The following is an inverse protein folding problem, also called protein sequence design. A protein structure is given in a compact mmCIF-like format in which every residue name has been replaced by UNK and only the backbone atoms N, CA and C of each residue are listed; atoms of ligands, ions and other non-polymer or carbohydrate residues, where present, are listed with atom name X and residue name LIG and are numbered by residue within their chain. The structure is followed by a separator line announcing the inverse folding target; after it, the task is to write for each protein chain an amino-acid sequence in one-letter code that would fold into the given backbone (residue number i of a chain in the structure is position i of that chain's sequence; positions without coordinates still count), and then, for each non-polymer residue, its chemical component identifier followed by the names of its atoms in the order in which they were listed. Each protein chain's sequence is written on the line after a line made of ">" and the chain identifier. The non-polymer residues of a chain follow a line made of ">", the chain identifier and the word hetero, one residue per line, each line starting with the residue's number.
data_IF_356780262338
#
_entry.id   IF_356780262338
#
_cell.length_a   1.000
_cell.length_b   1.000
_cell.length_c   1.000
_cell.angle_alpha   90.00
_cell.angle_beta   90.00
_cell.angle_gamma   90.00
#
_symmetry.space_group_name_H-M   'P 1'
#
loop_
_entity.id
_entity.type
_entity.pdbx_description
1 polymer ?
#
# COMPACT_ATOMS: atom_id res chain seq x y z
N UNK A 1 3.43 -15.73 32.32
CA UNK A 1 3.96 -14.67 31.29
C UNK A 1 3.33 -15.41 30.06
N UNK A 2 2.95 -14.58 29.40
CA UNK A 2 1.84 -14.67 28.08
C UNK A 2 3.30 -14.84 27.14
N UNK A 3 3.30 -15.48 26.01
CA UNK A 3 4.05 -15.49 24.73
C UNK A 3 4.06 -14.06 24.21
N UNK A 4 4.50 -13.74 23.67
CA UNK A 4 4.64 -12.36 22.30
C UNK A 4 4.01 -12.56 21.46
N UNK A 5 3.00 -11.84 21.52
CA UNK A 5 2.07 -11.95 20.18
C UNK A 5 2.92 -10.82 19.38
N UNK A 6 3.24 -11.31 18.10
CA UNK A 6 4.19 -10.87 17.15
C UNK A 6 3.26 -9.77 16.50
N UNK A 7 2.94 -8.61 17.55
CA UNK A 7 2.50 -7.23 16.72
C UNK A 7 3.05 -6.58 15.48
N UNK A 8 2.40 -7.24 14.37
CA UNK A 8 2.78 -6.42 13.09
C UNK A 8 2.75 -5.16 13.18
N UNK A 9 3.46 -4.27 13.19
CA UNK A 9 3.27 -2.79 12.84
C UNK A 9 3.33 -2.71 11.29
N UNK A 10 2.18 -2.37 11.28
CA UNK A 10 1.71 -2.41 9.95
C UNK A 10 1.17 -0.95 9.47
N UNK A 11 0.95 -0.40 10.85
CA UNK A 11 0.63 1.41 10.09
C UNK A 11 1.92 2.11 9.30
N UNK A 12 3.23 1.77 9.75
CA UNK A 12 4.29 2.75 8.54
C UNK A 12 4.45 1.90 7.13
N UNK A 13 3.39 0.47 6.89
CA UNK A 13 3.92 0.12 5.84
C UNK A 13 2.27 0.84 4.87
N UNK A 14 1.13 1.29 5.68
CA UNK A 14 0.30 1.41 5.10
C UNK A 14 0.22 3.30 4.55
N UNK A 15 1.33 3.48 5.70
CA UNK A 15 1.34 5.26 5.46
C UNK A 15 2.87 4.93 4.18
N UNK A 16 3.45 4.33 4.26
CA UNK A 16 4.73 4.13 2.78
C UNK A 16 3.60 3.81 1.54
N UNK A 17 2.68 2.99 1.46
CA UNK A 17 2.22 2.62 0.56
C UNK A 17 1.11 4.15 0.27
N UNK A 18 0.39 5.20 0.88
CA UNK A 18 0.03 6.15 0.88
C UNK A 18 0.76 7.43 0.39
N UNK A 19 1.94 7.36 0.75
CA UNK A 19 3.30 8.22 0.44
C UNK A 19 3.52 8.10 -1.12
N UNK A 20 3.59 6.89 -1.31
CA UNK A 20 4.04 6.11 -2.78
C UNK A 20 3.04 6.36 -4.18
N UNK A 21 1.55 6.22 -3.28
CA UNK A 21 0.67 6.82 -3.99
C UNK A 21 0.68 8.25 -4.78
N UNK A 22 0.88 9.15 -3.35
CA UNK A 22 1.02 10.60 -3.44
C UNK A 22 2.20 10.73 -3.83
N UNK A 23 3.47 10.43 -4.10
CA UNK A 23 4.03 10.38 -5.31
C UNK A 23 3.56 10.29 -7.01
N UNK A 24 3.09 9.54 -6.60
CA UNK A 24 2.47 8.88 -8.19
C UNK A 24 1.45 10.52 -8.49
N UNK A 25 0.50 10.98 -7.91
CA UNK A 25 -0.44 12.23 -7.91
C UNK A 25 0.95 13.13 -8.62
N UNK A 26 2.02 13.18 -7.58
CA UNK A 26 2.98 14.77 -7.93
C UNK A 26 3.53 14.60 -9.31
N UNK A 27 3.68 12.90 -9.47
CA UNK A 27 4.63 12.81 -11.43
C UNK A 27 3.46 12.77 -12.33
N UNK A 28 2.20 12.96 -11.87
CA UNK A 28 1.05 12.82 -12.99
C UNK A 28 1.08 14.71 -13.50
N UNK A 29 1.32 15.76 -12.41
CA UNK A 29 0.94 16.33 -12.53
C UNK A 29 2.42 17.14 -13.07
N UNK A 30 3.58 16.78 -12.82
CA UNK A 30 5.13 17.18 -13.53
C UNK A 30 5.39 16.59 -15.00
N UNK A 31 4.38 15.65 -15.30
CA UNK A 31 4.53 15.12 -16.74
C UNK A 31 2.98 16.42 -17.64
N UNK A 32 2.11 16.50 -16.70
CA UNK A 32 1.12 17.48 -17.27
C UNK A 32 2.23 18.51 -18.13
N UNK A 33 2.64 19.02 -16.66
CA UNK A 33 3.39 21.04 -16.77
C UNK A 33 4.18 20.80 -17.58
N UNK A 34 5.10 19.64 -18.25
CA UNK A 34 6.39 19.50 -19.01
C UNK A 34 6.01 19.05 -20.24
N UNK A 35 4.72 19.00 -20.43
CA UNK A 35 3.95 18.66 -21.66
C UNK A 35 3.20 20.08 -22.42
N UNK A 36 2.97 21.00 -21.53
CA UNK A 36 2.50 21.90 -21.52
C UNK A 36 4.14 22.93 -22.46
N UNK A 37 4.66 22.65 -21.17
CA UNK A 37 5.89 23.42 -21.79
C UNK A 37 7.13 23.25 -23.19
N UNK A 38 6.51 22.09 -23.49
CA UNK A 38 7.26 21.31 -24.21
C UNK A 38 6.08 21.58 -25.97
N UNK A 39 4.78 22.56 -25.28
CA UNK A 39 4.01 22.97 -26.60
C UNK A 39 4.46 24.35 -26.59
N UNK A 40 4.23 24.74 -25.67
CA UNK A 40 4.94 26.07 -25.84
C UNK A 40 6.21 26.26 -26.27
N UNK A 41 7.16 25.54 -26.06
CA UNK A 41 8.31 25.68 -26.83
C UNK A 41 8.33 25.45 -27.92
N UNK A 42 7.70 24.52 -28.12
CA UNK A 42 7.27 23.96 -29.97
C UNK A 42 6.53 25.27 -31.07
N UNK A 43 5.48 25.99 -30.55
CA UNK A 43 5.08 26.72 -31.17
C UNK A 43 5.84 28.44 -30.54
N UNK A 44 6.92 28.52 -29.61
CA UNK A 44 8.00 29.54 -29.69
C UNK A 44 8.97 29.39 -30.94
N UNK A 45 9.22 27.93 -31.49
CA UNK A 45 10.48 27.47 -32.24
C UNK A 45 9.96 28.71 -33.23
N UNK A 46 10.96 29.84 -33.93
CA UNK A 46 10.59 29.92 -35.17
C UNK A 46 11.40 29.28 -36.65
N UNK A 47 11.70 28.28 -36.12
CA UNK A 47 12.52 26.89 -37.42
C UNK A 47 11.64 25.70 -36.88
N UNK A 48 11.22 24.90 -38.02
CA UNK A 48 10.08 24.32 -37.79
C UNK A 48 11.15 22.86 -37.59
N UNK A 49 11.74 22.58 -38.08
CA UNK A 49 12.67 21.26 -37.34
C UNK A 49 12.96 21.17 -35.65
N UNK A 50 13.15 22.10 -35.35
CA UNK A 50 13.42 22.55 -33.87
C UNK A 50 11.94 22.27 -33.03
N UNK A 51 11.19 23.31 -33.41
CA UNK A 51 9.61 22.93 -33.02
C UNK A 51 9.16 21.55 -34.02
N UNK A 52 9.27 20.78 -34.31
CA UNK A 52 8.89 19.73 -34.37
C UNK A 52 9.58 18.58 -33.48
N UNK A 53 11.00 18.28 -33.15
CA UNK A 53 11.96 18.15 -32.17
C UNK A 53 11.24 18.10 -30.96
N UNK A 54 10.89 19.38 -30.53
CA UNK A 54 10.17 19.30 -29.19
C UNK A 54 8.39 18.84 -29.12
N UNK A 55 8.23 18.82 -30.48
CA UNK A 55 6.98 18.01 -30.06
C UNK A 55 6.72 16.52 -30.38
N UNK A 56 8.06 15.75 -30.82
CA UNK A 56 8.86 14.71 -30.73
C UNK A 56 8.82 13.89 -29.47
N UNK A 57 9.44 15.09 -29.11
CA UNK A 57 10.63 14.73 -27.60
C UNK A 57 9.01 14.81 -26.53
N UNK A 58 7.95 15.32 -26.61
CA UNK A 58 7.13 15.79 -25.48
C UNK A 58 6.25 14.17 -26.03
N UNK A 59 6.17 13.99 -27.18
CA UNK A 59 5.04 12.96 -27.55
C UNK A 59 5.40 11.83 -27.04
N UNK A 60 6.89 11.90 -27.16
CA UNK A 60 7.29 10.14 -26.76
C UNK A 60 7.87 10.12 -24.83
N UNK A 61 7.77 11.09 -24.20
CA UNK A 61 8.51 11.62 -22.98
C UNK A 61 6.84 11.57 -21.82
N UNK A 62 5.56 12.05 -22.41
CA UNK A 62 4.58 12.08 -22.21
C UNK A 62 3.99 10.99 -21.30
N UNK A 63 3.53 9.93 -22.60
CA UNK A 63 2.94 8.71 -22.24
C UNK A 63 4.02 8.07 -21.23
N UNK A 64 5.56 7.93 -21.55
CA UNK A 64 6.40 7.44 -20.44
C UNK A 64 5.97 8.13 -18.93
N UNK A 65 5.92 9.13 -18.34
CA UNK A 65 5.58 9.60 -17.58
C UNK A 65 4.60 9.26 -17.08
N UNK A 66 3.35 9.27 -17.91
CA UNK A 66 1.70 8.94 -16.99
C UNK A 66 1.81 7.28 -16.94
N UNK A 67 2.33 6.61 -17.62
CA UNK A 67 2.67 5.20 -17.78
C UNK A 67 3.21 4.96 -15.94
N UNK A 68 4.27 5.51 -15.73
CA UNK A 68 5.03 5.45 -14.62
C UNK A 68 4.19 6.05 -13.26
N UNK A 69 3.85 6.76 -13.34
CA UNK A 69 2.77 7.44 -12.55
C UNK A 69 2.02 6.48 -12.00
N UNK A 70 0.84 5.67 -13.15
CA UNK A 70 0.10 4.67 -12.88
C UNK A 70 0.11 3.50 -12.33
N UNK A 71 1.81 2.97 -12.43
CA UNK A 71 2.36 1.78 -12.17
C UNK A 71 2.89 2.37 -10.44
N UNK A 72 2.99 3.45 -10.03
CA UNK A 72 3.22 3.90 -8.79
C UNK A 72 2.07 3.92 -7.78
N UNK A 73 0.90 4.29 -8.38
CA UNK A 73 -0.04 4.37 -7.50
C UNK A 73 -0.59 3.13 -7.53
N UNK A 74 -0.71 2.28 -8.73
CA UNK A 74 -1.26 1.04 -8.18
C UNK A 74 -0.52 0.39 -7.33
N UNK A 75 0.88 0.37 -7.55
CA UNK A 75 2.09 -0.22 -6.25
C UNK A 75 1.55 0.45 -4.79
N UNK A 76 1.31 1.75 -4.72
CA UNK A 76 0.96 2.65 -3.60
C UNK A 76 -0.50 2.02 -2.95
N UNK A 77 -1.53 1.51 -3.74
CA UNK A 77 -2.60 0.99 -3.41
C UNK A 77 -2.42 -0.56 -3.31
N UNK A 78 -1.75 -1.54 -3.81
CA UNK A 78 -1.40 -2.59 -3.37
C UNK A 78 -0.44 -2.78 -1.84
N UNK A 79 -0.08 -1.84 -1.60
CA UNK A 79 1.13 -1.79 -0.34
C UNK A 79 0.27 -1.73 0.61
N UNK A 80 -1.02 -0.59 0.32
CA UNK A 80 -1.78 -0.25 1.55
C UNK A 80 -2.62 -1.49 1.50
N UNK A 81 -3.06 -2.13 0.95
CA UNK A 81 -4.07 -3.03 0.76
C UNK A 81 -3.40 -4.62 1.37
N UNK A 82 -2.14 -4.71 1.20
CA UNK A 82 -1.43 -6.05 1.85
C UNK A 82 -1.06 -5.71 3.54
N UNK A 83 -1.16 -4.64 3.26
CA UNK A 83 -0.91 -3.95 4.81
C UNK A 83 -2.42 -4.04 5.80
N UNK A 84 -3.70 -3.75 5.34
CA UNK A 84 -5.10 -3.92 5.75
C UNK A 84 -4.98 -5.67 6.14
N UNK A 85 -4.50 -6.38 5.17
CA UNK A 85 -4.78 -7.86 5.10
C UNK A 85 -4.27 -8.79 6.43
N UNK A 86 -2.73 -8.08 6.70
CA UNK A 86 -1.45 -8.60 7.36
C UNK A 86 -2.44 -8.07 8.88
N UNK A 87 -2.84 -7.16 9.13
CA UNK A 87 -3.86 -6.67 10.52
C UNK A 87 -4.93 -7.48 10.71
N UNK A 88 -5.92 -7.64 9.42
CA UNK A 88 -7.03 -8.77 9.47
C UNK A 88 -6.25 -9.76 10.07
N UNK A 89 -5.49 -10.87 9.71
CA UNK A 89 -4.80 -11.87 9.88
C UNK A 89 -4.34 -11.61 11.13
N UNK A 90 -3.75 -10.64 12.20
CA UNK A 90 -3.26 -10.65 13.12
C UNK A 90 -4.12 -10.71 13.91
N UNK A 91 -5.46 -10.00 14.01
CA UNK A 91 -6.49 -9.64 14.84
C UNK A 91 -7.14 -10.70 14.72
N UNK A 92 -7.40 -11.64 13.86
CA UNK A 92 -7.97 -12.82 13.76
C UNK A 92 -7.25 -14.32 14.31
N UNK A 93 -5.83 -14.12 14.69
CA UNK A 93 -4.78 -15.07 15.34
C UNK A 93 -5.23 -14.52 16.26
N UNK A 94 -4.84 -13.29 17.27
CA UNK A 94 -4.88 -13.03 18.15
C UNK A 94 -6.51 -13.64 18.85
N UNK A 95 -7.73 -13.25 18.00
CA UNK A 95 -8.71 -14.41 18.37
C UNK A 95 -8.86 -15.70 19.04
N UNK A 96 -7.99 -16.37 17.85
CA UNK A 96 -8.25 -17.98 18.12
C UNK A 96 -7.42 -18.25 19.39
N UNK A 97 -6.82 -17.66 19.17
CA UNK A 97 -5.48 -17.96 20.21
C UNK A 97 -6.25 -17.82 21.70
N UNK A 98 -7.43 -16.15 21.97
CA UNK A 98 -7.80 -15.98 23.03
C UNK A 98 -9.05 -17.24 23.59
N UNK A 99 -9.85 -17.24 22.08
CA UNK A 99 -11.09 -18.63 22.05
C UNK A 99 -10.52 -19.97 22.43
N UNK A 100 -8.90 -20.24 22.13
CA UNK A 100 -8.50 -21.41 22.50
C UNK A 100 -8.10 -21.41 23.84
N UNK A 101 -7.66 -20.34 24.46
CA UNK A 101 -7.43 -19.98 26.23
C UNK A 101 -8.65 -20.26 26.92
N UNK A 102 -9.51 -19.91 26.27
CA UNK A 102 -10.86 -19.72 27.13
C UNK A 102 -11.48 -21.61 27.19
N UNK A 103 -10.92 -21.65 26.25
CA UNK A 103 -11.93 -23.48 26.03
C UNK A 103 -10.99 -24.63 26.49
N UNK A 104 -9.89 -24.22 26.74
CA UNK A 104 -8.76 -25.02 27.88
C UNK A 104 -8.92 -24.98 29.19
N UNK A 105 -9.13 -23.41 29.75
CA UNK A 105 -9.83 -23.11 31.18
C UNK A 105 -10.64 -23.89 31.46
N UNK A 106 -12.28 -23.95 30.38
CA UNK A 106 -13.31 -24.18 30.61
C UNK A 106 -12.97 -25.56 31.19
N UNK A 107 -12.37 -26.42 29.70
CA UNK A 107 -11.78 -28.32 30.03
C UNK A 107 -11.41 -28.32 31.73
N UNK A 108 -10.33 -27.73 31.65
CA UNK A 108 -9.35 -28.23 32.87
C UNK A 108 -10.28 -27.03 34.36
N UNK A 109 -11.32 -26.64 34.16
CA UNK A 109 -11.94 -26.16 35.32
C UNK A 109 -13.18 -27.59 35.41
N UNK A 110 -13.57 -27.94 34.32
CA UNK A 110 -14.34 -29.26 34.07
C UNK A 110 -14.10 -30.10 34.64
N UNK A 111 -13.05 -31.06 34.28
CA UNK A 111 -12.27 -31.70 34.73
C UNK A 111 -11.86 -32.14 36.09
N UNK A 112 -11.51 -30.87 37.00
CA UNK A 112 -10.97 -30.57 38.03
C UNK A 112 -12.35 -30.51 39.27
N UNK A 113 -13.19 -30.42 38.90
CA UNK A 113 -14.97 -30.44 38.93
C UNK A 113 -15.35 -31.84 39.29
N UNK A 114 -15.06 -33.14 38.25
CA UNK A 114 -15.36 -34.22 38.21
C UNK A 114 -14.58 -35.19 39.28
N UNK A 115 -13.62 -34.67 38.95
CA UNK A 115 -12.59 -35.42 40.57
C UNK A 115 -12.96 -34.74 42.01
N UNK A 116 -13.19 -33.71 42.28
CA UNK A 116 -13.64 -33.51 43.33
C UNK A 116 -15.05 -34.05 43.84
N UNK A 117 -15.95 -34.65 42.92
CA UNK A 117 -16.89 -35.43 43.08
C UNK A 117 -16.98 -37.09 43.39
N UNK A 118 -15.80 -37.33 43.22
CA UNK A 118 -15.55 -38.72 42.93
C UNK A 118 -14.71 -38.77 43.94
N UNK A 119 -14.77 -38.38 45.16
CA UNK A 119 -14.37 -39.04 46.57
C UNK A 119 -15.33 -38.58 47.70
#
# INVERSE_FOLDING_TARGET
>A
MSPPYLHTESEPVHQAGRDVAATAGNWQSWATTASVAFTDAADAARNFAIGSAFGAYGSTWNPTIARLAGEVDALGGNVSTASTVVEQADDDGAHLLHTQHQHGGNLASSLRREINFAV
#
